data_IF_900339448928
#
_entry.id   IF_900339448928
#
_cell.length_a   1.000
_cell.length_b   1.000
_cell.length_c   1.000
_cell.angle_alpha   90.00
_cell.angle_beta   90.00
_cell.angle_gamma   90.00
#
_symmetry.space_group_name_H-M   'P 1'
#
loop_
_entity.id
_entity.type
_entity.pdbx_description
1 polymer ?
#
# COMPACT_ATOMS: atom_id res chain seq x y z
N UNK A 1 31.94 24.98 -15.68
CA UNK A 1 31.83 23.63 -15.08
C UNK A 1 31.73 22.33 -15.72
N UNK A 2 31.92 23.08 -16.91
CA UNK A 2 32.52 21.41 -17.88
C UNK A 2 33.60 21.54 -18.06
N UNK A 3 34.24 21.81 -17.57
CA UNK A 3 35.82 21.72 -17.97
C UNK A 3 36.71 20.76 -17.37
N UNK A 4 36.79 19.20 -16.23
CA UNK A 4 36.87 18.90 -15.96
C UNK A 4 35.60 17.95 -15.74
N UNK A 5 36.53 16.34 -15.93
CA UNK A 5 35.47 15.04 -15.81
C UNK A 5 34.77 15.48 -14.38
N UNK A 6 35.29 15.71 -13.09
CA UNK A 6 34.97 15.32 -12.03
C UNK A 6 33.70 16.91 -11.77
N UNK A 7 33.80 18.04 -12.20
CA UNK A 7 32.84 18.99 -12.38
C UNK A 7 31.87 18.74 -13.04
N UNK A 8 32.26 18.06 -14.62
CA UNK A 8 31.08 17.81 -15.49
C UNK A 8 30.06 16.77 -15.00
N UNK A 9 30.56 15.38 -14.22
CA UNK A 9 29.88 14.95 -13.25
C UNK A 9 29.07 15.42 -12.68
N UNK A 10 29.64 16.35 -11.57
CA UNK A 10 28.48 16.84 -10.83
C UNK A 10 27.52 17.79 -11.61
N UNK A 11 27.78 18.83 -12.27
CA UNK A 11 26.99 19.15 -13.51
C UNK A 11 25.91 18.87 -13.97
N UNK A 12 26.34 17.28 -14.40
CA UNK A 12 25.26 16.09 -15.16
C UNK A 12 24.23 16.11 -14.26
N UNK A 13 24.25 15.72 -12.78
CA UNK A 13 23.69 15.37 -11.54
C UNK A 13 22.95 16.51 -10.96
N UNK A 14 23.63 17.60 -11.17
CA UNK A 14 22.45 19.18 -10.70
C UNK A 14 21.81 19.21 -11.78
N UNK A 15 22.60 18.92 -13.21
CA UNK A 15 21.01 19.02 -14.62
C UNK A 15 19.86 17.68 -14.11
N UNK A 16 20.30 16.56 -13.76
CA UNK A 16 19.49 16.00 -13.48
C UNK A 16 18.32 16.46 -12.18
N UNK A 17 19.03 17.05 -11.33
CA UNK A 17 17.77 17.15 -10.46
C UNK A 17 16.91 18.67 -10.69
N UNK A 18 16.97 19.30 -11.87
CA UNK A 18 16.33 20.29 -12.42
C UNK A 18 17.22 21.52 -12.28
N UNK A 19 18.64 21.58 -12.06
CA UNK A 19 19.50 22.78 -11.52
C UNK A 19 19.78 23.36 -12.97
N UNK A 20 18.99 24.52 -13.71
CA UNK A 20 19.62 24.95 -15.00
C UNK A 20 20.61 25.82 -15.00
N UNK A 21 20.59 26.14 -13.75
CA UNK A 21 21.91 27.25 -13.62
C UNK A 21 23.68 26.94 -14.15
N UNK A 22 23.70 25.51 -13.94
CA UNK A 22 25.00 24.94 -14.65
C UNK A 22 24.92 25.09 -15.90
N UNK A 23 24.01 25.71 -16.55
CA UNK A 23 23.86 25.88 -18.45
C UNK A 23 24.23 27.49 -18.55
N UNK A 24 24.27 28.50 -17.72
CA UNK A 24 23.98 29.69 -17.71
C UNK A 24 24.92 30.60 -18.13
N UNK A 25 26.05 29.38 -17.99
CA UNK A 25 27.38 30.17 -18.74
C UNK A 25 27.62 29.27 -19.71
N UNK A 26 27.19 28.84 -20.51
CA UNK A 26 27.06 28.61 -22.28
C UNK A 26 26.30 28.90 -23.28
N UNK A 27 27.49 29.03 -24.22
CA UNK A 27 26.41 29.66 -25.70
C UNK A 27 25.75 28.53 -26.05
N UNK A 28 24.99 27.74 -25.74
CA UNK A 28 24.24 27.12 -26.22
C UNK A 28 22.79 27.90 -27.57
N UNK A 29 22.58 28.51 -27.22
CA UNK A 29 21.95 30.30 -27.76
C UNK A 29 22.18 29.76 -29.73
N UNK A 30 23.99 29.70 -29.69
CA UNK A 30 24.82 30.03 -30.67
C UNK A 30 25.62 28.93 -31.54
N UNK A 31 24.81 27.71 -30.91
CA UNK A 31 25.58 26.43 -31.02
C UNK A 31 24.32 25.38 -31.43
N UNK A 32 23.91 25.50 -32.66
CA UNK A 32 22.69 23.93 -32.63
C UNK A 32 23.22 23.15 -32.18
N UNK A 33 23.98 22.53 -32.29
CA UNK A 33 24.44 21.17 -32.13
C UNK A 33 24.82 21.28 -30.85
N UNK A 34 25.08 21.76 -29.86
CA UNK A 34 24.52 21.80 -28.51
C UNK A 34 23.22 21.84 -27.91
N UNK A 35 22.45 22.51 -28.43
CA UNK A 35 21.10 22.80 -28.27
C UNK A 35 19.99 21.39 -28.42
N UNK A 36 20.82 20.54 -29.64
CA UNK A 36 20.22 19.13 -30.03
C UNK A 36 20.77 18.71 -28.91
N UNK A 37 22.01 18.51 -28.37
CA UNK A 37 22.74 17.05 -27.80
C UNK A 37 21.83 17.45 -26.29
N UNK A 38 21.53 18.65 -25.71
CA UNK A 38 20.84 18.77 -24.66
C UNK A 38 19.35 18.54 -24.66
N UNK A 39 18.69 18.54 -25.65
CA UNK A 39 17.59 18.55 -26.09
C UNK A 39 17.30 16.74 -25.21
N UNK A 40 18.10 16.45 -26.40
CA UNK A 40 18.38 14.95 -26.25
C UNK A 40 17.90 13.94 -25.30
N UNK A 41 19.13 14.63 -24.44
CA UNK A 41 19.72 14.09 -23.44
C UNK A 41 18.27 14.02 -22.46
N UNK A 42 18.10 15.96 -22.02
CA UNK A 42 16.83 15.94 -20.92
C UNK A 42 15.66 14.87 -21.16
N UNK A 43 15.53 14.93 -22.84
CA UNK A 43 14.23 14.15 -23.27
C UNK A 43 14.14 12.51 -22.60
N UNK A 44 15.24 12.65 -23.00
CA UNK A 44 16.18 10.71 -22.78
C UNK A 44 15.55 10.34 -21.50
N UNK A 45 16.40 11.25 -20.59
CA UNK A 45 16.64 11.04 -18.93
C UNK A 45 14.98 11.14 -18.62
N UNK A 46 14.81 12.17 -18.92
CA UNK A 46 13.42 12.30 -18.34
C UNK A 46 12.28 11.05 -18.27
N UNK A 47 12.52 10.35 -19.75
CA UNK A 47 11.48 9.22 -19.95
C UNK A 47 11.88 8.14 -19.68
N UNK A 48 13.17 7.85 -19.24
CA UNK A 48 13.92 6.48 -18.40
C UNK A 48 13.85 7.06 -17.12
N UNK A 49 14.10 8.08 -16.21
CA UNK A 49 13.63 8.33 -15.20
C UNK A 49 12.30 7.95 -14.36
N UNK A 50 11.07 8.45 -15.46
CA UNK A 50 9.60 8.42 -15.15
C UNK A 50 9.59 6.97 -14.93
N UNK A 51 10.07 6.21 -16.15
CA UNK A 51 9.95 4.67 -16.54
C UNK A 51 9.70 4.03 -15.28
N UNK A 52 11.61 4.25 -14.94
CA UNK A 52 11.50 3.54 -13.61
C UNK A 52 10.89 4.19 -12.26
N UNK A 53 10.72 5.26 -12.19
CA UNK A 53 9.68 5.58 -11.18
C UNK A 53 8.27 4.89 -10.75
N UNK A 54 7.64 4.91 -11.91
CA UNK A 54 6.71 4.66 -12.60
C UNK A 54 6.08 2.95 -12.12
N UNK A 55 7.72 2.33 -12.29
CA UNK A 55 7.61 0.81 -12.58
C UNK A 55 7.89 0.43 -10.44
N UNK A 56 8.94 1.28 -10.29
CA UNK A 56 9.27 1.05 -8.37
C UNK A 56 8.06 1.39 -7.38
N UNK A 57 7.40 3.00 -8.39
CA UNK A 57 6.31 3.23 -7.59
C UNK A 57 4.36 2.14 -7.34
N UNK A 58 5.13 1.54 -8.76
CA UNK A 58 3.74 0.49 -9.13
C UNK A 58 3.90 -0.60 -8.09
N UNK A 59 5.21 -1.02 -7.67
CA UNK A 59 5.49 -2.45 -6.78
C UNK A 59 5.66 -1.64 -5.53
N UNK A 60 6.20 -0.96 -4.86
CA UNK A 60 5.65 -0.38 -3.99
C UNK A 60 4.27 -0.37 -3.25
N UNK A 61 3.60 0.12 -4.65
CA UNK A 61 2.14 0.57 -4.59
C UNK A 61 1.17 -0.76 -4.43
N UNK A 62 2.24 -2.14 -4.67
CA UNK A 62 1.45 -3.77 -4.75
C UNK A 62 1.14 -3.73 -3.35
N UNK A 63 -0.06 -3.17 -2.41
CA UNK A 63 -0.37 -3.62 -1.57
C UNK A 63 -1.79 -3.45 -1.29
N UNK A 64 -2.69 -4.21 -1.02
CA UNK A 64 -4.03 -4.72 -1.06
C UNK A 64 -4.29 -3.10 -0.14
N UNK A 65 -4.81 -1.93 -0.91
CA UNK A 65 -5.33 -0.84 -0.35
C UNK A 65 -6.70 -1.26 0.42
N UNK A 66 -7.41 -1.50 0.25
CA UNK A 66 -8.51 -1.79 1.48
C UNK A 66 -8.21 -2.61 2.48
N UNK A 67 -7.65 -3.43 3.06
CA UNK A 67 -7.22 -4.07 4.29
C UNK A 67 -6.25 -3.27 5.14
N UNK A 68 -5.27 -2.80 4.31
CA UNK A 68 -4.22 -1.64 4.41
C UNK A 68 -5.09 0.02 5.50
N UNK A 69 -5.78 -0.16 4.71
CA UNK A 69 -6.94 0.95 5.01
C UNK A 69 -7.33 0.76 6.48
N UNK A 70 -8.15 0.00 6.34
CA UNK A 70 -8.77 -0.95 7.34
C UNK A 70 -8.28 -1.30 8.96
N UNK A 71 -6.78 -1.81 8.53
CA UNK A 71 -5.91 -2.02 9.45
C UNK A 71 -5.58 -0.80 10.02
N UNK A 72 -4.89 0.47 9.24
CA UNK A 72 -4.88 1.51 9.56
C UNK A 72 -5.87 2.03 10.69
N UNK A 73 -7.49 2.26 9.77
CA UNK A 73 -8.13 2.71 10.46
C UNK A 73 -8.68 2.25 11.92
N UNK A 74 -8.75 0.82 12.30
CA UNK A 74 -8.81 0.17 13.62
C UNK A 74 -7.27 0.55 14.51
N UNK A 75 -6.28 0.56 14.14
CA UNK A 75 -5.02 0.79 14.77
C UNK A 75 -4.82 2.34 15.27
N UNK A 76 -5.81 3.36 14.08
CA UNK A 76 -5.60 4.72 14.81
C UNK A 76 -7.36 4.87 15.39
N UNK A 77 -8.04 4.15 15.69
CA UNK A 77 -9.64 3.80 16.43
C UNK A 77 -9.07 3.44 17.50
N UNK A 78 -7.82 2.30 18.08
CA UNK A 78 -7.35 2.25 18.99
C UNK A 78 -6.57 3.00 19.99
N UNK A 79 -6.14 3.61 18.97
CA UNK A 79 -5.19 4.75 19.97
C UNK A 79 -5.97 6.03 20.15
N UNK A 80 -7.08 6.38 19.75
CA UNK A 80 -8.26 7.32 20.27
C UNK A 80 -8.78 6.65 21.20
N UNK A 81 -9.23 5.35 21.31
CA UNK A 81 -10.08 4.93 22.43
C UNK A 81 -8.64 4.89 24.01
N UNK A 82 -7.36 4.59 23.36
CA UNK A 82 -6.52 4.25 24.68
C UNK A 82 -6.38 5.57 25.56
N UNK A 83 -6.19 6.82 23.94
CA UNK A 83 -5.66 8.00 24.37
C UNK A 83 -6.54 8.85 24.66
N UNK A 84 -7.58 9.28 24.29
CA UNK A 84 -8.20 10.42 24.10
C UNK A 84 -9.62 10.10 24.53
N UNK A 85 -10.42 9.03 24.85
CA UNK A 85 -11.68 8.79 25.31
C UNK A 85 -11.61 8.68 27.10
N UNK A 86 -12.39 9.25 27.62
CA UNK A 86 -12.85 9.28 29.18
C UNK A 86 -13.21 7.72 29.49
N UNK A 87 -13.46 7.09 30.77
CA UNK A 87 -14.04 6.47 30.95
C UNK A 87 -15.28 6.01 30.66
N UNK A 88 -16.12 6.97 31.18
CA UNK A 88 -17.54 6.91 31.13
C UNK A 88 -18.23 6.57 29.47
N UNK A 89 -17.57 7.88 28.39
CA UNK A 89 -17.39 7.52 26.46
C UNK A 89 -17.35 6.25 26.01
N UNK A 90 -16.17 5.11 26.87
CA UNK A 90 -16.37 4.11 25.97
C UNK A 90 -17.43 3.11 26.86
N UNK A 91 -17.93 3.62 27.77
CA UNK A 91 -19.11 2.62 28.43
C UNK A 91 -20.42 2.79 27.12
N UNK A 92 -20.45 4.00 26.60
CA UNK A 92 -21.51 4.20 25.80
C UNK A 92 -21.75 3.08 24.60
N UNK A 93 -22.49 2.33 24.90
CA UNK A 93 -23.63 1.44 24.27
C UNK A 93 -23.99 1.64 22.79
N UNK A 94 -23.91 3.02 22.81
CA UNK A 94 -24.08 3.70 21.08
C UNK A 94 -23.15 3.64 20.08
N UNK A 95 -21.76 3.86 21.15
CA UNK A 95 -20.68 3.98 19.96
C UNK A 95 -19.76 3.04 20.08
N UNK A 96 -19.80 2.08 21.35
CA UNK A 96 -18.91 0.42 21.12
C UNK A 96 -20.38 -0.51 21.87
N UNK A 97 -20.92 -0.97 20.61
CA UNK A 97 -21.54 -1.79 20.98
C UNK A 97 -21.39 -3.67 20.88
N UNK A 98 -21.95 -3.79 22.15
CA UNK A 98 -21.61 -5.10 22.53
C UNK A 98 -21.47 -6.50 21.09
N UNK A 99 -22.08 -6.11 20.63
CA UNK A 99 -22.41 -7.30 19.58
C UNK A 99 -22.54 -6.51 17.97
N UNK A 100 -21.52 -6.89 17.01
CA UNK A 100 -21.53 -6.15 15.51
C UNK A 100 -21.95 -7.22 14.93
N UNK A 101 -22.94 -6.86 13.78
CA UNK A 101 -23.57 -7.36 13.09
C UNK A 101 -22.91 -7.74 11.48
N UNK A 102 -22.42 -8.61 11.12
CA UNK A 102 -21.99 -8.27 9.66
C UNK A 102 -22.78 -9.26 8.57
N UNK A 103 -22.85 -8.52 7.57
CA UNK A 103 -23.37 -9.69 6.54
C UNK A 103 -22.68 -10.09 5.67
N UNK A 104 -22.31 -11.53 5.48
CA UNK A 104 -21.69 -11.65 4.38
C UNK A 104 -22.20 -12.92 3.16
N UNK A 105 -21.72 -13.14 2.17
CA UNK A 105 -22.55 -13.52 1.08
C UNK A 105 -22.30 -15.54 1.81
N UNK A 106 -23.03 -16.10 1.24
CA UNK A 106 -23.64 -17.50 1.95
C UNK A 106 -21.90 -18.30 1.30
N UNK A 107 -21.70 -18.38 -0.21
CA UNK A 107 -20.90 -18.66 -0.92
C UNK A 107 -18.91 -18.32 -0.41
N UNK A 108 -18.81 -17.17 -0.50
CA UNK A 108 -17.82 -16.34 0.30
C UNK A 108 -17.34 -17.29 1.46
N UNK A 109 -18.34 -17.22 2.42
CA UNK A 109 -17.93 -18.07 3.82
C UNK A 109 -17.56 -19.42 3.69
N UNK A 110 -18.84 -20.18 2.95
CA UNK A 110 -18.14 -21.49 2.87
C UNK A 110 -17.01 -21.61 2.03
N UNK A 111 -16.39 -20.74 1.28
CA UNK A 111 -14.92 -21.10 0.48
C UNK A 111 -13.98 -20.75 1.30
N UNK A 112 -13.98 -19.83 2.22
CA UNK A 112 -13.34 -19.10 3.59
C UNK A 112 -13.02 -20.63 4.72
N UNK A 113 -14.31 -20.90 4.99
CA UNK A 113 -14.02 -22.09 5.86
C UNK A 113 -13.26 -23.54 5.18
N UNK A 114 -13.96 -23.72 3.91
CA UNK A 114 -13.03 -24.68 3.28
C UNK A 114 -11.40 -24.67 3.33
N UNK A 115 -11.04 -23.14 2.89
CA UNK A 115 -9.46 -22.81 2.85
C UNK A 115 -9.15 -22.75 4.15
N UNK A 116 -10.06 -23.03 5.93
CA UNK A 116 -9.53 -22.83 6.80
C UNK A 116 -9.28 -24.52 7.59
N UNK A 117 -10.64 -25.56 6.78
CA UNK A 117 -9.98 -26.55 6.99
C UNK A 117 -8.54 -27.15 6.15
N UNK A 118 -8.50 -26.94 4.85
CA UNK A 118 -7.28 -27.07 4.31
C UNK A 118 -6.05 -26.62 4.85
N UNK A 119 -6.07 -25.75 5.83
CA UNK A 119 -4.92 -24.80 5.90
C UNK A 119 -4.80 -25.39 7.48
N UNK A 120 -5.53 -26.26 8.13
CA UNK A 120 -5.42 -26.67 9.59
C UNK A 120 -6.05 -25.48 10.26
N UNK A 121 -6.56 -24.20 10.14
CA UNK A 121 -6.58 -22.87 10.73
C UNK A 121 -7.93 -23.21 11.66
N UNK A 122 -8.51 -23.84 11.35
CA UNK A 122 -9.94 -24.19 12.09
C UNK A 122 -9.65 -24.84 14.02
N UNK A 123 -9.56 -23.61 14.52
CA UNK A 123 -9.70 -23.93 15.98
C UNK A 123 -11.45 -24.47 16.40
N UNK A 124 -11.77 -25.21 16.79
CA UNK A 124 -12.26 -25.84 17.78
C UNK A 124 -12.62 -25.36 18.61
N UNK A 125 -11.74 -25.19 19.44
CA UNK A 125 -11.98 -24.64 20.82
C UNK A 125 -12.52 -23.46 20.75
N UNK A 126 -12.53 -22.44 20.46
CA UNK A 126 -12.75 -21.22 20.14
C UNK A 126 -14.43 -21.17 19.64
N UNK A 127 -15.56 -20.48 20.47
CA UNK A 127 -16.70 -20.62 20.57
C UNK A 127 -17.45 -22.00 19.80
N UNK A 128 -17.49 -23.19 20.15
CA UNK A 128 -18.17 -24.45 19.82
C UNK A 128 -19.23 -24.43 19.23
N UNK A 129 -20.20 -23.54 19.70
CA UNK A 129 -21.61 -23.53 19.83
C UNK A 129 -21.78 -22.85 18.68
N UNK A 130 -21.17 -21.91 18.11
CA UNK A 130 -21.55 -21.06 17.73
C UNK A 130 -20.90 -21.43 16.41
N UNK A 131 -19.97 -21.85 16.16
CA UNK A 131 -19.34 -22.69 15.16
C UNK A 131 -19.89 -24.19 14.33
N UNK A 132 -20.87 -24.88 15.30
CA UNK A 132 -21.81 -25.80 14.88
C UNK A 132 -22.60 -25.69 14.28
N UNK A 133 -23.58 -23.90 14.74
CA UNK A 133 -24.87 -23.46 14.16
C UNK A 133 -24.31 -23.10 12.54
N UNK A 134 -23.31 -22.22 12.95
CA UNK A 134 -22.26 -21.98 11.15
C UNK A 134 -22.59 -23.00 10.48
N UNK A 135 -22.01 -24.13 10.74
CA UNK A 135 -21.84 -24.82 9.82
C UNK A 135 -23.17 -25.82 9.31
N UNK A 136 -23.97 -25.80 10.40
CA UNK A 136 -25.29 -26.34 10.04
C UNK A 136 -25.91 -25.73 9.23
N UNK A 137 -25.89 -24.16 9.52
CA UNK A 137 -26.64 -22.63 8.61
C UNK A 137 -26.24 -23.02 7.16
N UNK A 138 -24.80 -23.28 6.70
CA UNK A 138 -24.06 -23.38 5.78
C UNK A 138 -23.92 -24.96 5.41
N UNK A 139 -24.95 -25.88 6.09
CA UNK A 139 -24.59 -27.35 5.20
C UNK A 139 -23.61 -28.60 5.17
N UNK A 140 -22.30 -27.73 5.65
CA UNK A 140 -20.80 -28.49 5.57
C UNK A 140 -20.65 -29.37 6.78
N UNK A 141 -20.24 -30.47 6.17
CA UNK A 141 -19.79 -31.44 7.49
C UNK A 141 -18.74 -31.16 7.49
N UNK A 142 -18.41 -31.29 8.89
CA UNK A 142 -17.16 -30.93 9.98
C UNK A 142 -16.25 -32.02 9.79
N UNK A 143 -15.24 -31.86 8.86
CA UNK A 143 -14.14 -33.10 9.29
C UNK A 143 -13.59 -33.69 9.99
N UNK A 144 -13.61 -32.97 11.48
CA UNK A 144 -13.53 -33.42 12.84
C UNK A 144 -14.82 -34.50 13.80
N UNK A 145 -15.91 -34.97 12.79
CA UNK A 145 -16.80 -35.77 13.37
C UNK A 145 -16.11 -37.25 12.53
N UNK A 146 -15.06 -37.53 12.88
CA UNK A 146 -15.04 -39.10 12.22
C UNK A 146 -14.49 -39.59 13.15
#
# INVERSE_FOLDING_TARGET
MFAEIATARLATFLLLMGDTSVLSNWPYQNNLALAIMMTLFLSSTTIFILNVFIGLFSEAMNFDVETSMLMMKAKFLAEIEMFYLFPSQRRWKSLFPETIYYYADIREVREKIKQMFDNKEWDSDKFPEMKQNLLKILNIKNPQDN
#
